data_IF_809575878453
#
_entry.id   IF_809575878453
#
_cell.length_a   1.000
_cell.length_b   1.000
_cell.length_c   1.000
_cell.angle_alpha   90.00
_cell.angle_beta   90.00
_cell.angle_gamma   90.00
#
_symmetry.space_group_name_H-M   'P 1'
#
loop_
_entity.id
_entity.type
_entity.pdbx_description
1 polymer ?
#
# COMPACT_ATOMS: atom_id res chain seq x y z
N UNK A 1 -22.84 -15.33 19.81
CA UNK A 1 -21.92 -14.22 18.77
C UNK A 1 -21.94 -14.86 17.78
N UNK A 2 -22.44 -14.89 16.56
CA UNK A 2 -22.09 -15.44 15.45
C UNK A 2 -20.20 -14.77 15.22
N UNK A 3 -19.71 -15.84 14.85
CA UNK A 3 -18.28 -15.12 14.18
C UNK A 3 -18.31 -14.94 13.23
N UNK A 4 -17.57 -13.15 12.64
CA UNK A 4 -17.84 -13.16 11.12
C UNK A 4 -16.38 -14.02 10.66
N UNK A 5 -17.09 -14.79 9.91
CA UNK A 5 -16.40 -15.80 9.46
C UNK A 5 -15.81 -15.21 8.56
N UNK A 6 -14.59 -14.69 8.29
CA UNK A 6 -13.12 -14.04 7.47
C UNK A 6 -13.21 -14.94 6.03
N UNK A 7 -14.16 -14.96 5.25
CA UNK A 7 -13.60 -15.94 4.37
C UNK A 7 -13.38 -15.49 3.24
N UNK A 8 -12.11 -15.75 2.31
CA UNK A 8 -11.55 -15.24 1.64
C UNK A 8 -12.71 -15.34 0.21
N UNK A 9 -12.97 -14.88 -0.63
CA UNK A 9 -13.42 -15.19 -2.28
C UNK A 9 -12.48 -15.26 -2.66
N UNK A 10 -11.21 -15.19 -2.76
CA UNK A 10 -10.06 -14.58 -4.06
C UNK A 10 -8.70 -14.56 -3.41
N UNK A 11 -7.78 -15.13 -3.31
CA UNK A 11 -6.26 -14.40 -3.22
C UNK A 11 -4.98 -14.86 -4.35
N UNK A 12 -3.88 -14.05 -4.25
CA UNK A 12 -3.11 -13.86 -5.21
C UNK A 12 -1.93 -13.69 -5.09
N UNK A 13 -0.61 -13.66 -5.34
CA UNK A 13 0.53 -13.45 -5.46
C UNK A 13 1.52 -12.99 -6.45
N UNK A 14 2.31 -12.30 -6.70
CA UNK A 14 3.18 -11.81 -7.13
C UNK A 14 4.57 -11.37 -6.59
N UNK A 15 5.68 -11.00 -7.22
CA UNK A 15 7.10 -10.43 -7.03
C UNK A 15 6.87 -9.41 -5.50
N UNK A 16 6.92 -9.80 -4.58
CA UNK A 16 6.81 -8.94 -2.81
C UNK A 16 5.41 -8.56 -2.79
N UNK A 17 4.48 -9.24 -3.63
CA UNK A 17 3.02 -9.10 -3.55
C UNK A 17 1.88 -9.91 -3.02
N UNK A 18 1.57 -10.06 -1.93
CA UNK A 18 0.80 -11.09 -1.43
C UNK A 18 -0.72 -10.82 -1.31
N UNK A 19 -1.72 -10.75 -1.62
CA UNK A 19 -3.24 -10.86 -1.06
C UNK A 19 -4.41 -11.82 -1.20
N UNK A 20 -5.42 -11.00 -0.47
CA UNK A 20 -6.68 -11.68 -0.35
C UNK A 20 -7.42 -11.40 -0.46
N UNK A 21 -8.85 -11.36 -0.78
CA UNK A 21 -10.09 -10.84 -1.16
C UNK A 21 -11.35 -11.25 -0.45
N UNK A 22 -11.93 -10.90 0.26
CA UNK A 22 -13.48 -11.39 1.00
C UNK A 22 -14.42 -10.11 -0.02
N UNK A 23 -15.74 -10.39 0.63
CA UNK A 23 -16.66 -9.68 -0.31
C UNK A 23 -16.60 -8.34 -0.29
N UNK A 24 -15.85 -7.38 0.81
CA UNK A 24 -16.17 -6.12 1.17
C UNK A 24 -14.72 -5.40 1.10
N UNK A 25 -13.38 -6.50 1.16
CA UNK A 25 -12.20 -5.99 1.69
C UNK A 25 -11.03 -6.99 0.97
N UNK A 26 -10.28 -6.04 0.35
CA UNK A 26 -9.22 -6.50 -0.52
C UNK A 26 -7.79 -6.16 0.57
N UNK A 27 -6.62 -6.68 1.22
CA UNK A 27 -5.83 -6.63 1.91
C UNK A 27 -4.60 -7.30 1.10
N UNK A 28 -3.57 -6.12 0.57
CA UNK A 28 -2.21 -6.13 0.25
C UNK A 28 -1.07 -6.73 1.33
N UNK A 29 -0.79 -7.40 0.97
CA UNK A 29 0.74 -8.00 2.14
C UNK A 29 2.03 -7.77 0.98
N UNK A 30 2.74 -6.55 1.10
CA UNK A 30 4.13 -6.28 0.42
C UNK A 30 5.26 -5.52 1.17
N UNK A 31 6.33 -6.68 0.21
CA UNK A 31 7.35 -6.31 0.39
C UNK A 31 8.76 -6.40 -0.49
N UNK A 32 9.59 -5.27 -0.36
CA UNK A 32 10.18 -4.88 -1.49
C UNK A 32 11.38 -4.86 -0.74
N UNK A 33 12.90 -5.36 -0.99
CA UNK A 33 13.66 -5.22 -0.54
C UNK A 33 14.70 -3.85 -0.62
N UNK A 34 15.28 -3.34 -0.13
CA UNK A 34 15.95 -2.38 0.33
C UNK A 34 17.43 -2.66 -1.01
N UNK A 35 18.03 -4.06 -1.02
CA UNK A 35 18.54 -4.01 -2.19
C UNK A 35 18.34 -3.66 -3.69
N UNK A 36 16.81 -3.75 -3.70
CA UNK A 36 16.18 -4.25 -4.96
C UNK A 36 17.06 -2.48 -5.80
N UNK A 37 16.96 -2.95 -7.31
CA UNK A 37 17.16 -1.59 -8.03
C UNK A 37 15.47 -0.67 -8.07
N UNK A 38 16.07 0.72 -8.03
CA UNK A 38 14.79 1.67 -8.39
C UNK A 38 13.94 1.06 -9.56
N UNK A 39 14.60 0.51 -10.70
CA UNK A 39 13.23 -0.28 -12.26
C UNK A 39 12.97 -1.64 -11.36
N UNK A 40 13.38 -2.12 -10.49
CA UNK A 40 12.49 -3.08 -9.84
C UNK A 40 11.58 -2.87 -9.40
N UNK A 41 11.73 -1.69 -8.22
CA UNK A 41 10.58 -1.11 -7.50
C UNK A 41 9.55 -0.47 -8.16
N UNK A 42 9.85 0.41 -9.20
CA UNK A 42 9.03 1.04 -10.47
C UNK A 42 8.06 -0.08 -10.82
N UNK A 43 8.57 -1.24 -11.24
CA UNK A 43 7.96 -2.81 -11.47
C UNK A 43 7.09 -2.94 -11.03
N UNK A 44 7.49 -3.37 -9.56
CA UNK A 44 6.91 -3.56 -8.24
C UNK A 44 5.12 -2.80 -7.87
N UNK A 45 5.48 -1.40 -8.14
CA UNK A 45 4.45 -0.18 -7.88
C UNK A 45 3.56 -0.63 -9.33
N UNK A 46 3.79 -0.52 -10.41
CA UNK A 46 3.30 -0.58 -11.47
C UNK A 46 2.72 -2.45 -11.09
N UNK A 47 2.84 -3.04 -11.22
CA UNK A 47 2.00 -4.64 -10.73
C UNK A 47 0.99 -4.29 -9.39
N UNK A 48 1.46 -3.35 -8.54
CA UNK A 48 0.49 -3.36 -7.41
C UNK A 48 -0.57 -2.22 -8.10
N UNK A 49 -0.24 -1.38 -8.78
CA UNK A 49 -1.39 -0.30 -9.03
C UNK A 49 -2.38 -1.25 -10.26
N UNK A 50 -1.69 -2.22 -10.78
CA UNK A 50 -2.42 -3.26 -11.99
C UNK A 50 -3.65 -3.43 -11.26
N UNK A 51 -2.74 -4.46 -10.30
CA UNK A 51 -3.44 -5.85 -9.58
C UNK A 51 -5.08 -4.73 -8.60
N UNK A 52 -4.19 -4.02 -8.01
CA UNK A 52 -5.54 -2.26 -7.02
C UNK A 52 -6.50 -2.19 -8.32
N UNK A 53 -6.63 -1.78 -9.32
CA UNK A 53 -7.10 -1.71 -10.69
C UNK A 53 -8.30 -2.55 -10.67
N UNK A 54 -7.74 -3.79 -10.96
CA UNK A 54 -8.34 -5.08 -11.25
C UNK A 54 -8.98 -5.53 -9.89
N UNK A 55 -9.09 -4.81 -8.78
CA UNK A 55 -9.73 -5.88 -7.41
C UNK A 55 -11.56 -5.16 -7.90
N UNK A 56 -12.34 -5.59 -6.90
CA UNK A 56 -13.37 -5.40 -6.98
C UNK A 56 -14.13 -4.01 -7.02
N UNK A 57 -14.28 -3.16 -7.62
CA UNK A 57 -15.00 -1.76 -7.42
C UNK A 57 -15.66 -1.56 -6.01
N UNK A 58 -16.62 -2.55 -5.32
CA UNK A 58 -16.72 -2.06 -4.23
C UNK A 58 -16.15 -2.69 -2.92
N UNK A 59 -15.08 -3.53 -3.11
CA UNK A 59 -13.66 -4.01 -1.98
C UNK A 59 -12.81 -2.09 -1.55
N UNK A 60 -13.39 -2.29 -0.68
CA UNK A 60 -12.27 -1.06 0.36
C UNK A 60 -10.79 -2.14 -0.17
N UNK A 61 -9.96 -1.46 0.05
CA UNK A 61 -8.49 -1.43 -0.24
C UNK A 61 -7.54 -0.98 0.88
N UNK A 62 -7.30 -1.93 1.35
CA UNK A 62 -5.72 -1.80 2.55
C UNK A 62 -4.37 -2.34 1.65
N UNK A 63 -3.86 -1.62 1.78
CA UNK A 63 -2.32 -2.15 1.14
C UNK A 63 -1.22 -1.73 2.45
N UNK A 64 -0.66 -2.83 2.77
CA UNK A 64 0.49 -2.70 3.98
C UNK A 64 1.61 -3.61 3.59
N UNK A 65 2.43 -3.24 4.37
CA UNK A 65 4.40 -3.87 3.88
C UNK A 65 5.17 -3.63 4.23
N UNK A 66 6.29 -4.04 4.06
CA UNK A 66 7.67 -2.83 4.02
C UNK A 66 8.45 -3.11 2.67
N UNK A 67 8.09 -1.61 1.91
CA UNK A 67 8.07 -1.23 0.97
C UNK A 67 9.53 -0.60 0.87
N UNK A 68 10.53 -0.37 2.02
CA UNK A 68 11.77 0.09 2.30
C UNK A 68 12.10 1.78 1.86
N UNK A 69 11.01 2.48 1.88
CA UNK A 69 11.13 3.52 1.33
C UNK A 69 10.73 4.89 2.67
N UNK A 70 11.22 6.01 2.86
CA UNK A 70 12.32 6.53 3.51
C UNK A 70 10.85 8.05 3.44
N UNK A 71 10.24 8.03 4.33
CA UNK A 71 9.35 9.79 4.25
C UNK A 71 9.21 10.16 5.26
N UNK A 72 8.74 11.73 5.87
CA UNK A 72 9.10 12.00 7.29
C UNK A 72 7.41 12.01 7.53
N UNK A 73 6.04 11.75 6.39
CA UNK A 73 4.67 11.65 6.37
C UNK A 73 4.78 9.73 7.16
N UNK A 74 5.28 9.30 7.13
CA UNK A 74 5.46 8.36 7.81
C UNK A 74 6.84 7.88 9.56
N UNK A 75 7.32 9.12 9.44
CA UNK A 75 7.78 9.04 10.56
C UNK A 75 9.26 8.83 10.30
N UNK A 76 9.85 8.52 9.02
CA UNK A 76 11.46 8.53 8.67
C UNK A 76 11.74 9.64 9.27
N UNK A 77 13.70 10.27 9.11
CA UNK A 77 14.18 11.24 9.58
C UNK A 77 14.42 11.94 8.20
N UNK A 78 14.45 11.06 7.27
CA UNK A 78 14.23 11.82 5.34
C UNK A 78 13.25 11.33 4.71
N UNK A 79 13.43 12.07 3.40
CA UNK A 79 12.62 11.84 2.27
C UNK A 79 13.35 10.91 0.92
N UNK A 80 13.15 9.64 0.84
CA UNK A 80 14.30 9.36 -0.43
C UNK A 80 12.94 9.04 -1.72
N UNK A 81 13.81 8.80 -3.04
CA UNK A 81 13.04 8.50 -4.15
C UNK A 81 12.42 7.29 -4.06
N UNK A 82 12.10 6.78 -3.59
CA UNK A 82 11.02 6.09 -3.29
C UNK A 82 9.20 6.15 -2.74
N UNK A 83 9.91 7.35 -1.54
CA UNK A 83 8.86 7.51 -1.08
C UNK A 83 7.91 8.33 -1.46
N UNK A 84 8.82 8.96 -2.52
CA UNK A 84 8.16 9.99 -4.20
C UNK A 84 7.35 9.35 -5.14
N UNK A 85 7.80 8.33 -5.40
CA UNK A 85 7.47 7.17 -5.91
C UNK A 85 5.85 6.50 -5.52
N UNK A 86 6.06 6.52 -4.08
CA UNK A 86 4.68 5.58 -3.53
C UNK A 86 3.79 6.67 -3.17
N UNK A 87 4.40 7.70 -3.23
CA UNK A 87 3.28 9.46 -2.92
C UNK A 87 2.29 9.25 -4.61
N UNK A 88 3.03 9.39 -5.21
CA UNK A 88 2.89 9.51 -6.79
C UNK A 88 1.82 7.99 -6.96
N UNK A 89 2.23 6.99 -6.59
CA UNK A 89 1.00 6.15 -6.94
C UNK A 89 -0.20 6.28 -5.96
N UNK A 90 -0.03 6.51 -4.86
CA UNK A 90 -1.05 7.31 -3.52
C UNK A 90 -2.21 7.70 -4.43
N UNK A 91 -1.32 9.02 -5.34
CA UNK A 91 -2.20 10.14 -5.66
C UNK A 91 -3.14 9.22 -7.03
N UNK A 92 -2.12 8.62 -7.48
CA UNK A 92 -2.53 8.00 -8.95
C UNK A 92 -3.86 6.64 -8.30
N UNK A 93 -4.00 6.70 -7.33
CA UNK A 93 -4.89 5.45 -6.81
C UNK A 93 -6.21 6.10 -6.34
N UNK A 94 -6.21 7.33 -5.95
CA UNK A 94 -7.15 8.10 -5.29
C UNK A 94 -8.50 8.29 -6.37
N UNK A 95 -9.37 7.62 -6.16
CA UNK A 95 -10.40 8.04 -7.43
C UNK A 95 -11.25 8.36 -5.99
N UNK A 96 -12.59 9.30 -6.26
CA UNK A 96 -13.53 9.72 -5.48
C UNK A 96 -14.33 8.35 -5.78
N UNK A 97 -14.48 7.42 -6.38
CA UNK A 97 -15.73 5.97 -6.77
C UNK A 97 -15.17 5.33 -5.44
N UNK A 98 -14.68 5.24 -4.83
CA UNK A 98 -14.04 3.83 -4.36
C UNK A 98 -13.70 4.22 -2.65
N UNK A 99 -13.83 3.57 -1.94
CA UNK A 99 -13.36 3.59 -0.35
C UNK A 99 -12.06 3.02 -0.22
N UNK A 100 -10.66 3.77 -0.22
CA UNK A 100 -9.61 3.75 0.13
C UNK A 100 -9.38 4.20 1.39
N UNK A 101 -8.18 3.14 1.91
CA UNK A 101 -7.61 2.59 3.27
C UNK A 101 -6.70 2.58 3.04
N UNK A 102 -5.60 3.22 3.02
CA UNK A 102 -3.70 2.98 2.76
C UNK A 102 -3.49 2.78 4.38
N UNK A 103 -2.54 2.23 4.24
CA UNK A 103 -1.67 1.52 5.83
C UNK A 103 -0.04 1.03 5.10
N UNK A 104 0.76 2.68 5.02
CA UNK A 104 2.09 2.10 4.67
C UNK A 104 2.75 1.72 5.83
N UNK A 105 3.58 1.01 6.46
CA UNK A 105 4.60 -0.07 7.13
C UNK A 105 5.97 0.48 6.31
N UNK A 106 6.33 1.14 7.21
CA UNK A 106 8.01 1.88 7.20
C UNK A 106 8.52 0.84 8.56
N UNK A 107 9.45 0.54 7.50
CA UNK A 107 10.80 -0.32 7.95
C UNK A 107 11.74 0.84 8.45
N UNK A 108 11.94 1.03 9.43
CA UNK A 108 13.36 1.58 9.82
C UNK A 108 13.90 0.65 10.98
N UNK A 109 15.21 0.52 11.35
CA UNK A 109 16.11 -0.39 11.43
C UNK A 109 16.15 -0.71 13.15
N UNK A 110 14.97 0.28 13.69
CA UNK A 110 14.65 -0.25 14.81
C UNK A 110 13.16 0.07 15.47
N UNK A 111 12.21 0.64 14.59
CA UNK A 111 10.92 0.75 15.06
C UNK A 111 9.63 0.11 14.27
N UNK A 112 8.56 -1.07 14.24
CA UNK A 112 7.27 -1.11 13.02
C UNK A 112 6.42 -0.05 13.35
N UNK A 113 6.06 1.38 12.70
CA UNK A 113 4.73 1.90 12.79
C UNK A 113 3.94 1.90 11.42
N UNK A 114 2.87 1.35 11.83
CA UNK A 114 1.61 1.20 10.99
C UNK A 114 0.88 2.24 11.33
N UNK A 115 0.72 3.68 9.80
CA UNK A 115 0.48 4.64 9.65
C UNK A 115 -0.89 4.42 8.63
N UNK A 116 -2.09 5.28 9.48
CA UNK A 116 -2.86 4.60 8.36
C UNK A 116 -3.59 5.91 8.02
N UNK A 117 -3.22 6.61 6.97
CA UNK A 117 -3.56 7.46 6.04
C UNK A 117 -5.03 7.98 5.58
N UNK A 118 -5.61 8.83 6.18
CA UNK A 118 -7.43 8.97 5.45
C UNK A 118 -7.00 9.79 3.99
N UNK A 119 -8.10 9.92 2.79
CA UNK A 119 -8.04 10.10 1.79
C UNK A 119 -7.56 11.54 1.31
N UNK A 120 -7.61 12.39 2.47
CA UNK A 120 -7.07 13.74 2.62
C UNK A 120 -5.66 13.83 2.61
N UNK A 121 -4.73 13.68 1.19
CA UNK A 121 -3.09 14.11 1.11
C UNK A 121 -3.90 15.81 1.01
N UNK A 122 -3.89 16.60 2.17
CA UNK A 122 -3.39 18.42 1.83
C UNK A 122 -2.06 18.52 1.42
N UNK A 123 -1.97 18.63 -0.23
CA UNK A 123 -0.72 19.17 -0.06
C UNK A 123 -0.80 20.90 0.07
N UNK A 124 -0.29 20.56 1.51
CA UNK A 124 0.51 22.23 1.83
C UNK A 124 1.45 21.75 2.77
N UNK A 125 2.93 21.71 2.31
CA UNK A 125 3.67 22.54 3.09
C UNK A 125 5.23 23.08 2.60
N UNK A 126 5.18 23.78 1.90
CA UNK A 126 6.42 24.15 1.02
C UNK A 126 7.02 23.81 -0.36
#
# INVERSE_FOLDING_TARGET
MPRADFVTDNSGTSRGLAWIQTRDLRIYSCYNSRNDTDSNFAAFLADLERSVRFADPHCSIIIGGNLNAWSQEWGSVRNDARAEQLADLTASLLSPSRNWRYAYLHTDDHHHRLDFFPPHIDRRHT
#
